data_IF_222400530991
#
_entry.id   IF_222400530991
#
_cell.length_a   1.000
_cell.length_b   1.000
_cell.length_c   1.000
_cell.angle_alpha   90.00
_cell.angle_beta   90.00
_cell.angle_gamma   90.00
#
_symmetry.space_group_name_H-M   'P 1'
#
loop_
_entity.id
_entity.type
_entity.pdbx_description
1 polymer ?
#
# COMPACT_ATOMS: atom_id res chain seq x y z
N UNK A 1 -1.94 17.38 -11.18
CA UNK A 1 -1.27 17.94 -11.23
C UNK A 1 -1.59 16.64 -10.82
N UNK A 2 -1.57 16.60 -10.51
CA UNK A 2 -1.41 16.25 -10.21
C UNK A 2 -2.16 15.29 -9.53
N UNK A 3 -2.23 14.15 -9.98
CA UNK A 3 -2.42 14.19 -9.62
C UNK A 3 -2.29 13.64 -7.92
N UNK A 4 -2.33 13.95 -7.51
CA UNK A 4 -2.57 14.17 -6.95
C UNK A 4 -4.00 12.60 -5.98
N UNK A 5 -4.54 12.84 -6.63
CA UNK A 5 -5.63 11.58 -5.79
C UNK A 5 -4.80 10.12 -6.13
N UNK A 6 -4.11 10.35 -7.11
CA UNK A 6 -3.59 9.07 -7.46
C UNK A 6 -2.73 8.02 -6.62
N UNK A 7 -2.62 8.41 -5.62
CA UNK A 7 -1.48 7.95 -4.26
C UNK A 7 -1.95 7.04 -4.04
N UNK A 8 -2.39 5.59 -4.72
CA UNK A 8 -2.59 4.65 -4.22
C UNK A 8 -1.57 3.31 -3.95
N UNK A 9 -1.73 2.69 -2.90
CA UNK A 9 -1.14 1.50 -3.04
C UNK A 9 -1.86 0.83 -3.21
N UNK A 10 -1.12 -0.46 -3.79
CA UNK A 10 -1.14 -1.77 -4.52
C UNK A 10 -1.26 -2.93 -3.87
N UNK A 11 -2.09 -4.16 -4.00
CA UNK A 11 -1.89 -5.45 -3.23
C UNK A 11 -2.13 -6.27 -5.21
N UNK A 12 -1.01 -7.31 -5.42
CA UNK A 12 -0.99 -8.03 -6.40
C UNK A 12 -1.23 -9.60 -6.11
N UNK A 13 -2.43 -9.74 -6.42
CA UNK A 13 -2.68 -11.56 -6.03
C UNK A 13 -2.23 -12.45 -7.14
N UNK A 14 -0.48 -13.32 -6.15
CA UNK A 14 0.16 -13.81 -7.05
C UNK A 14 -0.35 -14.99 -7.77
N UNK A 15 -1.83 -15.22 -7.17
CA UNK A 15 -2.24 -16.63 -7.53
C UNK A 15 -3.22 -16.45 -9.20
N UNK A 16 -3.62 -15.01 -8.90
CA UNK A 16 -4.63 -14.72 -9.99
C UNK A 16 -4.59 -13.91 -10.69
N UNK A 17 -3.63 -12.85 -10.28
CA UNK A 17 -2.95 -11.68 -10.92
C UNK A 17 -3.83 -10.70 -10.99
N UNK A 18 -4.87 -10.48 -9.72
CA UNK A 18 -5.27 -9.31 -9.77
C UNK A 18 -5.35 -8.42 -8.99
N UNK A 19 -5.41 -7.13 -9.46
CA UNK A 19 -5.11 -5.64 -8.74
C UNK A 19 -5.47 -5.48 -7.99
N UNK A 20 -5.29 -4.88 -6.77
CA UNK A 20 -6.50 -4.08 -6.13
C UNK A 20 -5.71 -2.73 -5.37
N UNK A 21 -6.61 -1.89 -5.85
CA UNK A 21 -5.97 -0.80 -5.24
C UNK A 21 -6.72 -0.39 -3.77
N UNK A 22 -6.03 0.49 -2.50
CA UNK A 22 -6.18 0.87 -1.08
C UNK A 22 -5.31 1.75 -1.21
N UNK A 23 -6.06 2.43 -0.23
CA UNK A 23 -5.29 4.14 0.59
C UNK A 23 -5.29 3.80 2.05
N UNK A 24 -4.47 3.99 2.75
CA UNK A 24 -4.03 3.76 4.41
C UNK A 24 -3.88 4.88 4.35
N UNK A 25 -4.46 5.76 5.66
CA UNK A 25 -4.07 7.16 6.06
C UNK A 25 -3.05 6.54 7.08
N UNK A 26 -3.14 5.58 7.91
CA UNK A 26 -2.22 5.05 8.94
C UNK A 26 -1.04 4.71 8.12
N UNK A 27 -0.42 3.97 7.32
CA UNK A 27 0.20 4.12 6.31
C UNK A 27 1.01 5.07 6.02
N UNK A 28 0.20 6.20 5.45
CA UNK A 28 0.95 6.81 5.14
C UNK A 28 1.47 7.95 6.26
N UNK A 29 1.13 7.63 7.46
CA UNK A 29 1.32 8.43 8.19
C UNK A 29 2.43 8.24 8.98
N UNK A 30 2.72 6.56 8.98
CA UNK A 30 3.74 6.09 9.75
C UNK A 30 4.82 6.43 9.15
N UNK A 31 4.67 6.14 7.49
CA UNK A 31 6.09 6.47 6.75
C UNK A 31 6.72 7.53 6.90
N UNK A 32 5.70 8.80 6.91
CA UNK A 32 6.52 9.96 7.24
C UNK A 32 6.84 9.88 8.78
N UNK A 33 6.42 9.76 9.36
CA UNK A 33 6.85 8.99 10.97
C UNK A 33 8.81 8.66 10.71
N UNK A 34 8.79 7.56 9.83
CA UNK A 34 9.67 7.00 10.05
C UNK A 34 10.55 7.69 9.39
N UNK A 35 10.85 8.17 7.78
CA UNK A 35 11.22 9.39 7.30
C UNK A 35 11.82 10.09 8.24
N UNK A 36 10.83 10.80 9.08
CA UNK A 36 11.32 11.84 9.75
C UNK A 36 12.14 11.35 10.85
N UNK A 37 12.17 10.15 11.36
CA UNK A 37 13.09 9.61 12.35
C UNK A 37 14.41 9.75 12.01
N UNK A 38 14.57 9.29 11.28
CA UNK A 38 16.05 8.94 10.38
C UNK A 38 16.74 10.15 9.35
N UNK A 39 15.81 11.47 10.01
CA UNK A 39 16.16 12.96 9.67
C UNK A 39 16.17 13.15 8.10
N UNK A 40 14.99 12.30 7.40
CA UNK A 40 14.95 12.54 6.31
C UNK A 40 13.15 13.25 5.51
N UNK A 41 12.74 13.83 4.84
CA UNK A 41 11.35 14.59 4.49
C UNK A 41 10.78 12.92 3.58
N UNK A 42 9.81 12.97 3.37
CA UNK A 42 9.10 12.14 2.37
C UNK A 42 8.88 12.73 1.25
N UNK A 43 9.22 12.25 0.34
CA UNK A 43 8.81 13.30 -0.98
C UNK A 43 7.57 12.30 -1.77
N UNK A 44 7.93 10.46 -1.91
CA UNK A 44 6.71 9.86 -2.41
C UNK A 44 7.19 8.45 -1.99
N UNK A 45 6.35 7.81 -2.36
CA UNK A 45 6.43 6.72 -1.99
C UNK A 45 5.42 5.65 -3.07
N UNK A 46 5.73 4.30 -3.00
CA UNK A 46 4.84 3.23 -3.55
C UNK A 46 4.74 1.98 -2.95
N UNK A 47 3.77 1.31 -2.78
CA UNK A 47 3.85 -0.13 -1.87
C UNK A 47 3.22 -0.85 -2.67
N UNK A 48 3.73 -1.72 -3.10
CA UNK A 48 3.00 -3.46 -3.37
C UNK A 48 3.38 -4.25 -2.41
N UNK A 49 1.86 -4.98 -2.25
CA UNK A 49 1.87 -5.86 -1.48
C UNK A 49 1.88 -7.42 -1.92
N UNK A 50 2.67 -8.22 -1.98
CA UNK A 50 2.60 -9.57 -2.95
C UNK A 50 1.41 -10.61 -1.91
N UNK A 51 0.23 -10.50 -2.29
CA UNK A 51 -0.50 -11.54 -1.39
C UNK A 51 -1.48 -12.51 -2.09
N UNK A 52 -1.66 -13.71 -1.45
CA UNK A 52 -2.88 -14.52 -1.96
C UNK A 52 -3.94 -14.99 -1.11
N UNK A 53 -4.67 -15.61 -1.94
CA UNK A 53 -5.91 -15.85 -0.81
C UNK A 53 -5.99 -16.76 0.06
N UNK A 54 -6.60 -16.68 0.99
CA UNK A 54 -6.66 -17.04 2.25
C UNK A 54 -7.81 -18.02 2.58
N UNK A 55 -7.23 -19.66 2.26
CA UNK A 55 -8.42 -20.45 1.95
C UNK A 55 -8.96 -20.57 3.34
N UNK A 56 -9.00 -20.35 4.43
CA UNK A 56 -9.97 -20.96 5.37
C UNK A 56 -11.34 -19.74 5.04
N UNK A 57 -10.71 -18.86 4.40
CA UNK A 57 -11.67 -17.45 4.65
C UNK A 57 -13.00 -17.80 3.76
N UNK A 58 -13.14 -18.57 2.93
CA UNK A 58 -13.76 -19.27 2.32
C UNK A 58 -14.96 -19.51 3.49
N UNK A 59 -14.50 -19.82 3.97
CA UNK A 59 -15.14 -20.12 4.64
C UNK A 59 -15.88 -19.68 5.45
N UNK A 60 -15.30 -19.21 5.35
CA UNK A 60 -15.76 -18.49 6.12
C UNK A 60 -16.24 -17.90 6.29
#
# INVERSE_FOLDING_TARGET
>A
ELDDGEHHDHMVCVETGEVIEFFSEEIERLQHEIAAKHGFELLDHSLVLYVRRVDGSDDD
#
